data_IF_507578839912
#
_entry.id   IF_507578839912
#
_cell.length_a   1.000
_cell.length_b   1.000
_cell.length_c   1.000
_cell.angle_alpha   90.00
_cell.angle_beta   90.00
_cell.angle_gamma   90.00
#
_symmetry.space_group_name_H-M   'P 1'
#
loop_
_entity.id
_entity.type
_entity.pdbx_description
1 polymer ?
#
# COMPACT_ATOMS: atom_id res chain seq x y z
N UNK A 1 22.41 25.04 -35.30
CA UNK A 1 22.76 26.24 -36.46
C UNK A 1 22.46 27.92 -35.67
N UNK A 2 23.44 28.70 -36.46
CA UNK A 2 23.35 30.03 -36.40
C UNK A 2 22.70 31.03 -37.40
N UNK A 3 21.94 31.54 -37.25
CA UNK A 3 20.82 32.20 -37.88
C UNK A 3 21.48 33.69 -38.25
N UNK A 4 21.41 34.05 -39.15
CA UNK A 4 21.98 36.01 -39.82
C UNK A 4 21.28 36.64 -39.32
N UNK A 5 19.83 36.48 -38.67
CA UNK A 5 18.62 37.17 -39.02
C UNK A 5 17.86 37.05 -38.02
N UNK A 6 18.20 38.22 -36.58
CA UNK A 6 16.65 37.73 -35.85
C UNK A 6 15.87 37.54 -35.55
N UNK A 7 14.70 38.14 -36.69
CA UNK A 7 13.73 38.29 -37.00
C UNK A 7 13.48 36.70 -37.25
N UNK A 8 13.92 36.35 -38.07
CA UNK A 8 13.95 34.85 -38.95
C UNK A 8 14.22 33.87 -37.43
N UNK A 9 15.15 33.69 -37.00
CA UNK A 9 15.24 32.99 -35.73
C UNK A 9 14.28 32.78 -34.70
N UNK A 10 13.43 34.20 -34.86
CA UNK A 10 12.54 34.63 -33.54
C UNK A 10 11.27 34.01 -33.99
N UNK A 11 11.39 33.90 -35.63
CA UNK A 11 9.90 33.22 -36.21
C UNK A 11 9.88 31.85 -36.06
N UNK A 12 10.98 31.41 -36.56
CA UNK A 12 11.32 29.82 -36.56
C UNK A 12 11.35 29.28 -35.29
N UNK A 13 12.27 29.95 -33.87
CA UNK A 13 11.68 29.71 -32.55
C UNK A 13 9.93 29.87 -31.94
N UNK A 14 9.17 31.00 -32.44
CA UNK A 14 8.20 31.18 -31.81
C UNK A 14 7.12 29.43 -32.66
N UNK A 15 7.60 29.07 -33.98
CA UNK A 15 7.23 28.12 -34.84
C UNK A 15 7.19 26.63 -34.24
N UNK A 16 8.53 26.71 -33.55
CA UNK A 16 8.82 25.00 -32.88
C UNK A 16 8.30 25.06 -31.71
N UNK A 17 8.25 26.01 -30.91
CA UNK A 17 7.20 26.27 -29.58
C UNK A 17 5.91 25.64 -29.45
N UNK A 18 5.01 26.53 -30.62
CA UNK A 18 3.51 26.21 -31.06
C UNK A 18 3.63 24.36 -31.42
N UNK A 19 4.54 24.22 -32.44
CA UNK A 19 4.42 23.06 -32.25
C UNK A 19 4.87 22.38 -31.33
N UNK A 20 5.67 21.89 -30.49
CA UNK A 20 5.95 21.34 -29.39
C UNK A 20 4.69 21.42 -28.27
N UNK A 21 4.03 22.61 -28.33
CA UNK A 21 3.04 22.75 -27.49
C UNK A 21 1.53 21.91 -27.98
N UNK A 22 1.44 21.97 -29.70
CA UNK A 22 0.76 21.18 -30.73
C UNK A 22 0.47 19.67 -30.12
N UNK A 23 2.06 18.68 -30.42
CA UNK A 23 2.51 17.51 -29.93
C UNK A 23 2.25 17.22 -28.70
N UNK A 24 2.54 18.20 -27.43
CA UNK A 24 1.88 18.12 -26.09
C UNK A 24 0.48 17.98 -25.90
N UNK A 25 -0.17 18.57 -26.54
CA UNK A 25 -1.97 18.40 -26.60
C UNK A 25 -2.05 17.38 -27.03
N UNK A 26 -1.42 16.91 -28.04
CA UNK A 26 -1.93 15.93 -28.77
C UNK A 26 -1.94 14.20 -27.94
N UNK A 27 -0.80 14.35 -27.53
CA UNK A 27 -0.35 13.19 -26.31
C UNK A 27 -1.62 13.10 -25.15
N UNK A 28 -2.19 14.76 -25.06
CA UNK A 28 -3.46 14.49 -23.95
C UNK A 28 -4.71 13.70 -24.24
N UNK A 29 -4.26 12.77 -24.51
CA UNK A 29 -5.92 12.19 -25.22
C UNK A 29 -7.28 12.61 -24.03
N UNK A 30 -8.46 12.41 -24.70
CA UNK A 30 -9.74 12.77 -24.08
C UNK A 30 -9.78 11.49 -23.38
N UNK A 31 -9.65 11.87 -22.36
CA UNK A 31 -10.47 10.54 -20.97
C UNK A 31 -11.75 10.44 -21.71
N UNK A 32 -11.74 8.79 -22.07
CA UNK A 32 -12.89 8.23 -22.89
C UNK A 32 -13.17 7.64 -21.27
N UNK A 33 -14.78 7.39 -21.79
CA UNK A 33 -15.31 6.43 -20.47
C UNK A 33 -14.65 5.22 -20.62
N UNK A 34 -14.47 4.69 -21.70
CA UNK A 34 -13.50 3.36 -21.54
C UNK A 34 -12.28 3.62 -20.32
N UNK A 35 -11.34 4.22 -20.44
CA UNK A 35 -10.65 4.98 -19.50
C UNK A 35 -10.72 4.77 -18.16
N UNK A 36 -12.45 5.73 -18.08
CA UNK A 36 -12.72 5.65 -16.57
C UNK A 36 -13.14 4.72 -15.91
N UNK A 37 -13.34 3.61 -16.48
CA UNK A 37 -14.10 2.45 -16.08
C UNK A 37 -12.86 1.45 -15.86
N UNK A 38 -11.33 1.60 -16.67
CA UNK A 38 -10.69 0.98 -16.38
C UNK A 38 -10.00 1.45 -15.22
N UNK A 39 -9.95 2.98 -15.00
CA UNK A 39 -9.43 3.24 -13.53
C UNK A 39 -10.57 3.07 -12.88
N UNK A 40 -11.26 2.82 -12.94
CA UNK A 40 -12.51 2.43 -11.54
C UNK A 40 -12.35 1.05 -10.88
N UNK A 41 -11.69 0.01 -12.03
CA UNK A 41 -11.95 -1.21 -11.53
C UNK A 41 -10.16 -2.37 -11.32
N UNK A 42 -9.44 -1.40 -11.61
CA UNK A 42 -7.85 -1.06 -11.15
C UNK A 42 -8.02 -0.79 -9.80
N UNK A 43 -9.11 -0.57 -9.25
CA UNK A 43 -8.69 -0.37 -7.60
C UNK A 43 -7.94 0.97 -7.11
N UNK A 44 -8.18 0.78 -5.82
CA UNK A 44 -7.52 2.43 -5.32
C UNK A 44 -6.11 2.42 -5.50
N UNK A 45 -5.43 2.17 -7.03
CA UNK A 45 -4.01 2.79 -7.35
C UNK A 45 -3.45 3.58 -6.64
N UNK A 46 -2.67 3.09 -5.58
CA UNK A 46 -1.90 4.04 -4.97
C UNK A 46 -0.94 4.79 -5.29
N UNK A 47 -1.07 6.22 -6.11
CA UNK A 47 0.22 6.87 -6.88
C UNK A 47 1.37 7.74 -5.76
N UNK A 48 2.39 7.95 -6.22
CA UNK A 48 3.59 8.82 -5.74
C UNK A 48 3.70 9.81 -6.79
N UNK A 49 3.50 11.16 -6.04
CA UNK A 49 3.88 12.31 -7.15
C UNK A 49 5.29 12.71 -7.07
N UNK A 50 5.79 12.83 -8.23
CA UNK A 50 6.82 13.44 -8.34
C UNK A 50 7.30 14.44 -9.04
N UNK A 51 8.52 15.35 -8.44
CA UNK A 51 8.90 16.92 -9.06
C UNK A 51 10.51 16.69 -9.37
N UNK A 52 10.59 16.67 -10.45
CA UNK A 52 11.93 16.43 -10.97
C UNK A 52 12.88 17.25 -11.37
N UNK A 53 14.07 17.72 -11.12
CA UNK A 53 14.43 18.91 -11.07
C UNK A 53 15.99 18.60 -11.38
N UNK A 54 17.27 18.60 -12.43
CA UNK A 54 18.48 18.38 -12.94
C UNK A 54 19.21 19.97 -13.04
N UNK A 55 20.32 19.51 -13.48
CA UNK A 55 21.44 20.36 -13.59
C UNK A 55 21.53 20.65 -15.54
N UNK A 56 21.10 19.42 -15.74
CA UNK A 56 20.95 19.49 -17.94
C UNK A 56 19.95 18.46 -17.88
N UNK A 57 19.42 18.87 -19.25
CA UNK A 57 18.40 18.63 -19.37
C UNK A 57 18.20 16.78 -19.73
N UNK A 58 19.60 16.45 -20.41
CA UNK A 58 19.13 15.25 -20.59
C UNK A 58 19.69 14.17 -19.25
N UNK A 59 19.99 14.79 -17.93
CA UNK A 59 19.74 14.28 -17.03
C UNK A 59 18.27 14.09 -16.53
N UNK A 60 17.41 15.03 -16.77
CA UNK A 60 16.22 14.99 -16.00
C UNK A 60 14.93 14.08 -16.92
N UNK A 61 15.94 13.96 -18.20
CA UNK A 61 15.10 13.24 -19.29
C UNK A 61 15.14 11.23 -18.53
N UNK A 62 16.76 11.29 -18.66
CA UNK A 62 16.78 9.94 -18.24
C UNK A 62 16.53 9.57 -16.89
N UNK A 63 16.40 10.29 -15.99
CA UNK A 63 15.72 9.90 -14.83
C UNK A 63 14.45 10.25 -15.01
N UNK A 64 13.39 10.39 -15.52
CA UNK A 64 11.87 10.41 -15.75
C UNK A 64 12.08 9.28 -16.54
N UNK A 65 12.63 8.84 -17.44
CA UNK A 65 12.56 7.52 -18.00
C UNK A 65 12.96 6.53 -17.44
N UNK A 66 13.36 6.51 -16.73
CA UNK A 66 14.06 5.46 -14.98
C UNK A 66 12.93 5.34 -14.15
N UNK A 67 12.48 6.28 -13.85
CA UNK A 67 11.59 6.61 -12.52
C UNK A 67 10.33 5.65 -12.96
N UNK A 68 9.56 6.12 -14.53
CA UNK A 68 8.53 5.40 -15.44
C UNK A 68 8.76 3.94 -15.25
N UNK A 69 10.04 3.97 -15.28
CA UNK A 69 10.21 2.27 -15.69
C UNK A 69 10.20 1.39 -13.87
N UNK A 70 9.41 2.06 -12.59
CA UNK A 70 9.33 1.27 -11.70
C UNK A 70 8.33 0.90 -11.84
N UNK A 71 7.94 -0.26 -11.57
CA UNK A 71 6.78 -0.96 -11.76
C UNK A 71 6.76 -1.98 -10.43
N UNK A 72 6.16 -1.48 -9.44
CA UNK A 72 5.65 -2.02 -8.05
C UNK A 72 4.03 -2.15 -7.75
N UNK A 73 3.87 -3.75 -7.88
CA UNK A 73 2.30 -4.50 -8.24
C UNK A 73 1.32 -2.84 -6.61
N UNK A 74 0.21 -2.32 -7.36
CA UNK A 74 -0.15 -1.71 -6.32
C UNK A 74 0.05 -0.05 -6.32
N UNK A 75 1.23 -0.18 -6.88
CA UNK A 75 1.61 1.72 -6.58
C UNK A 75 2.51 2.18 -7.95
N UNK A 76 1.63 3.10 -8.26
CA UNK A 76 2.39 4.09 -10.03
C UNK A 76 3.01 4.97 -8.99
N UNK A 77 4.49 5.37 -10.15
CA UNK A 77 5.78 6.44 -9.83
C UNK A 77 4.20 7.74 -11.03
N UNK A 78 4.01 9.24 -10.50
CA UNK A 78 3.42 10.13 -11.89
C UNK A 78 4.44 11.10 -11.31
N UNK A 79 5.03 11.62 -12.63
CA UNK A 79 5.66 12.93 -12.30
C UNK A 79 5.07 13.89 -13.13
N UNK A 80 4.96 14.54 -12.24
CA UNK A 80 4.18 15.83 -12.35
C UNK A 80 4.68 16.97 -13.21
N UNK A 81 5.95 17.52 -12.42
CA UNK A 81 6.61 18.68 -13.78
C UNK A 81 7.83 18.12 -13.21
N UNK A 82 8.64 18.79 -14.65
CA UNK A 82 10.10 18.42 -15.06
C UNK A 82 11.04 19.77 -15.58
N UNK A 83 11.74 19.97 -15.05
CA UNK A 83 12.37 21.30 -15.28
C UNK A 83 14.20 21.07 -14.83
N UNK A 84 14.84 21.89 -15.78
CA UNK A 84 16.51 22.42 -15.59
C UNK A 84 16.82 23.12 -14.69
N UNK A 85 17.42 22.84 -13.61
CA UNK A 85 18.43 24.63 -12.51
C UNK A 85 18.18 24.03 -11.49
N UNK A 86 18.09 25.07 -10.42
CA UNK A 86 17.89 25.33 -9.05
C UNK A 86 16.69 24.50 -9.02
N UNK A 87 16.38 24.45 -7.59
CA UNK A 87 14.70 24.33 -7.02
C UNK A 87 14.14 25.45 -6.23
N UNK A 88 12.78 25.94 -6.96
CA UNK A 88 12.46 27.18 -6.86
C UNK A 88 11.48 27.34 -5.91
N UNK A 89 10.79 28.08 -5.20
CA UNK A 89 9.56 28.06 -4.46
C UNK A 89 8.58 27.83 -4.98
N UNK A 90 8.25 28.00 -6.75
CA UNK A 90 6.88 27.51 -7.43
C UNK A 90 7.27 25.93 -7.38
N UNK A 91 8.22 25.50 -7.39
CA UNK A 91 7.97 23.60 -7.80
C UNK A 91 7.61 23.51 -6.50
N UNK A 92 7.94 24.05 -4.98
CA UNK A 92 7.69 23.19 -3.61
C UNK A 92 6.01 23.85 -3.59
N UNK A 93 5.46 25.08 -4.17
CA UNK A 93 4.21 25.02 -4.14
C UNK A 93 3.25 24.66 -4.84
N UNK A 94 3.80 23.83 -5.84
CA UNK A 94 3.31 22.74 -6.62
C UNK A 94 3.64 21.70 -6.77
N UNK A 95 4.47 20.90 -5.32
CA UNK A 95 4.64 20.21 -4.80
C UNK A 95 3.61 19.64 -3.42
N UNK A 96 3.20 20.78 -3.03
CA UNK A 96 2.17 20.96 -2.08
C UNK A 96 0.80 20.82 -2.55
N UNK A 97 0.25 21.31 -3.29
CA UNK A 97 -0.85 21.11 -3.89
C UNK A 97 -0.75 19.72 -4.39
N UNK A 98 -0.20 19.19 -5.08
CA UNK A 98 -0.13 17.80 -5.71
C UNK A 98 0.23 16.67 -4.39
N UNK A 99 0.55 16.81 -3.06
CA UNK A 99 1.18 15.94 -2.66
C UNK A 99 2.42 15.45 -3.06
N UNK A 100 3.43 16.14 -3.47
CA UNK A 100 4.75 15.38 -4.41
C UNK A 100 5.57 15.89 -3.86
N UNK A 101 6.59 14.34 -4.20
CA UNK A 101 8.17 15.12 -3.35
C UNK A 101 8.78 15.30 -4.37
N UNK A 102 9.66 16.24 -3.96
CA UNK A 102 10.44 16.86 -4.84
C UNK A 102 12.11 16.61 -4.73
N UNK A 103 12.74 16.00 -6.33
CA UNK A 103 13.93 15.03 -6.66
C UNK A 103 15.19 16.06 -7.21
N UNK A 104 15.72 16.24 -6.69
CA UNK A 104 16.91 17.42 -7.04
C UNK A 104 17.72 16.74 -7.54
N UNK A 105 18.64 16.40 -8.83
CA UNK A 105 19.52 15.81 -9.01
C UNK A 105 20.70 16.97 -9.82
N UNK A 106 21.57 17.06 -9.19
CA UNK A 106 22.90 17.89 -8.75
C UNK A 106 22.94 19.14 -8.73
N UNK A 107 21.04 19.64 -8.01
CA UNK A 107 20.76 20.95 -7.74
C UNK A 107 20.47 21.04 -6.83
N UNK A 108 20.45 22.12 -5.84
CA UNK A 108 20.53 22.63 -5.01
C UNK A 108 18.46 23.60 -4.99
N UNK A 109 18.02 23.70 -3.68
CA UNK A 109 17.28 24.60 -3.56
C UNK A 109 17.71 26.15 -3.39
N UNK A 110 16.94 26.80 -3.67
CA UNK A 110 17.59 28.14 -3.49
C UNK A 110 16.87 28.83 -2.10
N UNK A 111 17.29 29.62 -1.31
CA UNK A 111 16.80 30.54 -0.08
C UNK A 111 15.13 29.86 0.33
N UNK A 112 14.40 30.59 -0.64
CA UNK A 112 13.08 30.98 -0.41
C UNK A 112 12.44 29.26 -0.52
N UNK A 113 12.81 28.13 -1.45
CA UNK A 113 12.73 27.21 -1.42
C UNK A 113 13.09 26.61 -0.49
N UNK A 114 13.93 26.42 -0.09
CA UNK A 114 14.38 26.13 1.51
C UNK A 114 13.52 25.89 2.18
N UNK A 115 12.79 27.59 2.61
CA UNK A 115 12.31 27.96 3.61
C UNK A 115 10.55 27.44 3.49
N UNK A 116 10.23 27.91 2.06
CA UNK A 116 8.34 27.52 1.85
C UNK A 116 8.54 25.40 2.33
N UNK A 117 9.48 24.95 1.74
CA UNK A 117 9.45 23.32 1.86
C UNK A 117 9.23 23.18 3.50
N UNK A 118 9.81 23.95 4.41
CA UNK A 118 9.55 23.44 6.15
C UNK A 118 8.73 24.13 6.26
N UNK A 119 7.69 24.85 5.41
CA UNK A 119 6.45 25.47 6.14
C UNK A 119 4.91 24.87 5.74
N UNK A 120 5.58 24.10 4.16
CA UNK A 120 4.55 23.31 3.31
C UNK A 120 4.97 21.92 3.89
N UNK A 121 5.67 21.50 4.45
CA UNK A 121 6.20 20.38 4.98
C UNK A 121 6.30 19.31 3.75
N UNK A 122 6.63 20.27 2.55
CA UNK A 122 7.27 19.12 1.13
C UNK A 122 8.69 18.30 1.64
N UNK A 123 8.73 17.30 1.05
CA UNK A 123 10.12 16.59 0.90
C UNK A 123 10.85 16.83 -0.05
N UNK A 124 12.14 17.38 0.10
CA UNK A 124 12.67 17.77 -1.10
C UNK A 124 14.02 16.40 -0.52
N UNK A 125 14.42 16.00 -1.80
CA UNK A 125 15.40 14.88 -1.87
C UNK A 125 16.26 15.57 -2.57
N UNK A 126 17.95 15.08 -2.41
CA UNK A 126 18.61 16.06 -3.27
C UNK A 126 19.88 15.01 -3.76
N UNK A 127 20.19 14.31 -5.21
CA UNK A 127 20.86 13.35 -5.36
C UNK A 127 22.30 13.75 -6.56
N UNK A 128 23.20 12.58 -6.76
CA UNK A 128 24.27 12.41 -7.36
C UNK A 128 24.23 11.27 -8.29
N UNK A 129 23.24 10.25 -7.77
CA UNK A 129 23.52 9.02 -8.41
C UNK A 129 21.96 8.77 -8.32
N UNK A 130 21.67 8.22 -9.89
CA UNK A 130 20.24 7.96 -10.21
C UNK A 130 19.90 6.50 -9.86
N UNK A 131 20.86 5.76 -9.75
CA UNK A 131 20.35 4.46 -8.94
C UNK A 131 19.65 4.39 -7.68
N UNK A 132 20.54 5.31 -7.21
CA UNK A 132 19.73 5.90 -5.56
C UNK A 132 18.51 6.65 -5.51
N UNK A 133 18.20 7.05 -6.70
CA UNK A 133 16.98 7.72 -6.28
C UNK A 133 16.02 7.01 -6.57
N UNK A 134 16.27 5.51 -7.47
CA UNK A 134 15.36 4.35 -7.79
C UNK A 134 15.04 3.90 -6.37
N UNK A 135 16.05 3.30 -5.69
CA UNK A 135 15.78 2.80 -4.94
C UNK A 135 15.46 2.88 -3.42
N UNK A 136 15.42 4.46 -3.34
CA UNK A 136 14.16 5.22 -2.21
C UNK A 136 12.91 5.24 -2.93
N UNK A 137 12.66 5.45 -3.96
CA UNK A 137 11.30 5.59 -4.59
C UNK A 137 11.37 4.42 -4.35
N UNK A 138 11.13 3.29 -5.04
CA UNK A 138 11.20 1.74 -4.88
C UNK A 138 10.86 1.24 -3.21
N UNK A 139 11.58 2.13 -2.51
CA UNK A 139 11.67 1.39 -0.84
C UNK A 139 10.34 2.04 -0.38
N UNK A 140 9.90 3.32 -0.75
CA UNK A 140 9.22 4.66 -0.29
C UNK A 140 7.69 3.43 -1.15
N UNK A 141 7.77 2.92 -2.83
CA UNK A 141 6.63 2.19 -2.94
C UNK A 141 6.25 1.27 -1.91
N UNK A 142 7.08 0.57 -1.88
CA UNK A 142 7.16 -0.42 -0.90
C UNK A 142 6.93 -0.18 0.54
N UNK A 143 6.86 0.73 1.04
CA UNK A 143 6.40 1.01 2.30
C UNK A 143 4.97 1.45 2.07
N UNK A 144 4.77 1.77 1.38
CA UNK A 144 3.50 2.11 1.06
C UNK A 144 2.13 0.70 0.73
N UNK A 145 2.45 0.06 0.57
CA UNK A 145 1.88 -1.30 0.18
C UNK A 145 1.14 -2.10 1.85
N UNK A 146 0.51 -2.20 1.35
CA UNK A 146 -0.62 -2.61 3.19
C UNK A 146 0.15 -3.60 3.15
N UNK A 147 0.14 -4.49 4.58
CA UNK A 147 1.05 -5.72 4.58
C UNK A 147 0.21 -7.06 4.38
N UNK A 148 0.18 -7.85 3.36
CA UNK A 148 -0.56 -8.97 3.41
C UNK A 148 -0.26 -9.97 4.56
N UNK A 149 -1.79 -10.73 4.38
CA UNK A 149 -2.03 -11.06 5.98
C UNK A 149 -2.22 -12.21 5.48
N UNK A 150 -1.08 -13.85 5.70
CA UNK A 150 -1.44 -14.96 5.36
C UNK A 150 -2.37 -15.72 6.91
N UNK A 151 -2.95 -16.36 6.81
CA UNK A 151 -3.90 -17.38 7.12
C UNK A 151 -3.09 -18.14 8.00
N UNK A 152 -2.59 -18.50 9.15
CA UNK A 152 -1.94 -19.43 9.92
C UNK A 152 -2.55 -20.15 10.82
N UNK A 153 -2.94 -21.70 10.35
CA UNK A 153 -3.48 -22.46 11.92
C UNK A 153 -2.34 -22.44 13.07
N UNK A 154 -3.17 -22.38 14.41
CA UNK A 154 -2.44 -22.15 15.12
C UNK A 154 -2.83 -23.65 16.34
N UNK A 155 -3.95 -23.82 15.95
CA UNK A 155 -3.86 -25.52 17.06
C UNK A 155 -5.14 -26.21 16.29
N UNK A 156 -5.90 -27.08 16.85
CA UNK A 156 -7.21 -27.61 16.68
C UNK A 156 -7.91 -28.04 18.50
N UNK A 157 -9.13 -28.28 18.27
CA UNK A 157 -9.53 -28.67 19.49
C UNK A 157 -10.63 -29.56 18.96
N UNK A 158 -10.87 -30.77 19.72
CA UNK A 158 -12.30 -31.56 19.73
C UNK A 158 -13.08 -31.56 20.74
N UNK A 159 -14.19 -31.12 19.77
CA UNK A 159 -15.34 -30.84 20.93
C UNK A 159 -15.93 -32.14 21.66
N UNK A 160 -15.71 -32.71 22.75
CA UNK A 160 -16.35 -33.82 23.65
C UNK A 160 -17.51 -33.78 24.39
N UNK A 161 -18.12 -32.34 24.41
CA UNK A 161 -19.50 -32.11 25.44
C UNK A 161 -19.52 -30.70 25.29
N UNK A 162 -21.34 -30.90 24.62
CA UNK A 162 -21.49 -29.40 24.85
C UNK A 162 -22.79 -29.09 26.25
N UNK A 163 -22.64 -27.92 26.29
CA UNK A 163 -23.32 -27.25 27.54
C UNK A 163 -24.10 -25.61 27.09
N UNK A 164 -25.55 -26.23 27.10
CA UNK A 164 -26.49 -24.97 26.63
C UNK A 164 -26.62 -24.22 28.02
N UNK A 165 -26.44 -23.01 28.34
CA UNK A 165 -26.65 -21.64 29.25
C UNK A 165 -27.41 -20.51 28.62
N UNK A 166 -28.32 -20.76 28.77
CA UNK A 166 -29.73 -19.51 28.35
C UNK A 166 -29.08 -17.78 28.40
N UNK A 167 -27.99 -17.53 28.76
CA UNK A 167 -27.50 -16.29 28.83
C UNK A 167 -26.54 -16.38 27.70
N UNK A 168 -25.40 -17.38 27.73
CA UNK A 168 -24.38 -17.38 26.96
C UNK A 168 -24.05 -18.17 25.52
N UNK A 169 -25.45 -18.97 25.51
CA UNK A 169 -25.30 -19.73 24.40
C UNK A 169 -24.21 -21.40 24.47
N UNK A 170 -24.32 -22.04 23.68
CA UNK A 170 -23.52 -23.25 23.42
C UNK A 170 -22.91 -23.07 24.12
N UNK A 171 -21.83 -23.72 25.19
CA UNK A 171 -20.34 -23.66 25.36
C UNK A 171 -19.89 -25.11 24.45
N UNK A 172 -18.95 -24.87 23.52
CA UNK A 172 -18.61 -26.57 23.86
C UNK A 172 -16.98 -26.77 24.94
N UNK A 173 -17.26 -28.06 25.64
CA UNK A 173 -15.67 -28.73 26.34
C UNK A 173 -15.43 -29.41 25.34
N UNK A 174 -14.22 -28.52 24.97
CA UNK A 174 -13.02 -29.30 24.03
C UNK A 174 -11.84 -29.56 24.95
N UNK A 175 -11.31 -30.57 23.96
CA UNK A 175 -10.09 -31.07 24.32
C UNK A 175 -8.57 -30.81 22.90
N UNK A 176 -7.29 -29.96 23.61
CA UNK A 176 -6.84 -29.41 22.65
C UNK A 176 -5.58 -30.57 22.41
N UNK A 177 -6.05 -30.87 20.96
CA UNK A 177 -5.32 -31.73 20.36
C UNK A 177 -4.27 -31.70 19.79
N UNK A 178 -3.67 -30.77 19.12
CA UNK A 178 -2.46 -30.18 18.38
C UNK A 178 -2.87 -28.55 18.59
N UNK A 179 -1.61 -28.17 18.72
CA UNK A 179 -0.82 -26.81 18.86
C UNK A 179 -1.25 -26.06 20.08
N UNK A 180 -1.99 -24.72 19.99
CA UNK A 180 -3.04 -23.89 21.35
C UNK A 180 -3.85 -22.90 20.42
N UNK A 181 -5.04 -22.97 21.52
CA UNK A 181 -5.67 -21.91 21.01
C UNK A 181 -5.85 -21.14 21.70
N UNK A 182 -6.16 -19.73 20.89
CA UNK A 182 -6.13 -18.02 21.79
C UNK A 182 -7.66 -17.77 21.59
N UNK A 183 -7.31 -16.63 22.66
CA UNK A 183 -8.98 -15.71 22.63
C UNK A 183 -9.23 -14.78 21.66
N UNK A 184 -7.88 -14.51 21.02
CA UNK A 184 -8.42 -13.61 19.50
C UNK A 184 -7.91 -14.28 18.61
N UNK A 185 -7.95 -15.61 18.48
CA UNK A 185 -8.24 -16.14 16.80
C UNK A 185 -9.02 -16.37 16.11
N UNK A 186 -9.29 -16.61 14.82
CA UNK A 186 -10.68 -17.02 14.32
C UNK A 186 -10.76 -18.57 13.77
N UNK A 187 -11.99 -19.02 14.34
CA UNK A 187 -11.72 -20.35 14.46
C UNK A 187 -13.02 -20.94 12.80
N UNK A 188 -12.47 -21.81 12.95
CA UNK A 188 -13.49 -22.82 11.73
C UNK A 188 -13.81 -24.20 12.53
N UNK A 189 -15.16 -24.28 12.09
CA UNK A 189 -15.67 -25.37 12.30
C UNK A 189 -16.30 -26.79 11.43
N UNK A 190 -15.16 -27.91 11.85
CA UNK A 190 -14.88 -28.89 10.63
C UNK A 190 -15.91 -29.99 11.54
N UNK A 191 -16.76 -30.72 10.79
CA UNK A 191 -17.30 -31.80 11.00
C UNK A 191 -17.30 -32.81 9.55
N UNK A 192 -17.19 -34.15 9.87
CA UNK A 192 -16.63 -35.09 8.65
C UNK A 192 -16.15 -34.35 7.39
N UNK A 193 -14.52 -34.14 7.96
CA UNK A 193 -14.13 -32.95 7.39
C UNK A 193 -14.40 -31.87 6.35
N UNK A 194 -15.91 -31.89 6.23
CA UNK A 194 -16.26 -30.15 5.97
C UNK A 194 -16.43 -28.95 6.64
N UNK A 195 -15.70 -27.83 6.33
CA UNK A 195 -15.77 -26.68 7.18
C UNK A 195 -17.51 -26.36 7.49
N UNK A 196 -18.51 -26.59 7.92
CA UNK A 196 -19.56 -26.19 8.82
C UNK A 196 -19.58 -24.12 8.57
N UNK A 197 -18.75 -24.05 9.71
CA UNK A 197 -18.53 -22.26 9.96
C UNK A 197 -17.45 -21.64 10.24
N UNK A 198 -17.50 -20.30 9.76
CA UNK A 198 -15.92 -19.52 10.11
C UNK A 198 -16.60 -18.49 10.72
N UNK A 199 -15.65 -18.21 11.54
CA UNK A 199 -15.98 -16.99 12.76
C UNK A 199 -15.34 -16.91 13.53
N UNK A 200 -14.98 -15.76 14.65
CA UNK A 200 -14.32 -15.37 15.73
C UNK A 200 -14.75 -16.26 16.87
N UNK A 201 -13.34 -16.78 17.65
CA UNK A 201 -13.73 -17.15 19.35
C UNK A 201 -14.40 -16.21 19.94
N UNK A 202 -15.36 -16.26 20.95
CA UNK A 202 -16.27 -14.70 21.79
C UNK A 202 -15.39 -15.41 22.91
N UNK A 203 -15.73 -16.07 23.71
CA UNK A 203 -14.96 -16.65 25.06
C UNK A 203 -13.72 -18.12 25.20
N UNK A 204 -13.18 -17.92 25.59
CA UNK A 204 -12.02 -19.28 25.57
C UNK A 204 -11.85 -18.85 27.56
N UNK A 205 -12.52 -20.44 28.12
CA UNK A 205 -11.98 -20.35 29.82
C UNK A 205 -11.72 -22.06 29.98
N UNK A 206 -10.61 -21.93 30.86
CA UNK A 206 -10.30 -22.70 31.48
C UNK A 206 -11.04 -23.22 33.02
N UNK A 207 -12.09 -24.31 33.07
CA UNK A 207 -12.52 -24.70 34.20
C UNK A 207 -13.80 -23.11 34.41
N UNK A 208 -13.30 -22.35 35.82
CA UNK A 208 -14.28 -21.52 35.49
C UNK A 208 -13.47 -19.81 35.19
N UNK A 209 -12.07 -19.98 35.00
CA UNK A 209 -11.69 -18.88 34.66
C UNK A 209 -11.60 -18.37 32.93
N UNK A 210 -11.08 -17.32 32.71
CA UNK A 210 -10.90 -16.85 31.43
C UNK A 210 -9.46 -16.46 30.99
N UNK A 211 -9.44 -17.60 30.14
CA UNK A 211 -7.86 -17.67 29.76
C UNK A 211 -7.64 -16.83 28.44
N UNK A 212 -6.18 -16.75 28.07
CA UNK A 212 -5.98 -15.55 26.75
C UNK A 212 -5.11 -16.71 25.99
N UNK A 213 -5.08 -18.45 26.38
CA UNK A 213 -4.29 -19.17 25.50
C UNK A 213 -4.67 -20.40 26.40
N UNK A 214 -4.56 -21.77 25.81
CA UNK A 214 -4.98 -22.88 25.98
C UNK A 214 -4.15 -24.01 25.00
N UNK A 215 -3.10 -24.30 25.65
CA UNK A 215 -1.90 -25.17 25.03
C UNK A 215 -2.67 -26.84 25.02
N UNK A 216 -2.02 -27.09 23.71
CA UNK A 216 -2.24 -28.41 23.33
C UNK A 216 -2.22 -29.67 24.85
N UNK A 217 -2.86 -30.65 25.12
CA UNK A 217 -3.35 -31.61 25.93
C UNK A 217 -4.02 -30.91 27.13
N UNK A 218 -4.58 -29.75 27.06
CA UNK A 218 -5.47 -28.96 28.06
C UNK A 218 -7.25 -28.99 27.24
N UNK A 219 -7.98 -29.43 28.66
CA UNK A 219 -9.05 -28.53 28.56
C UNK A 219 -9.48 -27.83 28.33
N UNK A 220 -10.51 -27.01 27.74
CA UNK A 220 -11.16 -25.57 27.65
C UNK A 220 -12.45 -25.24 27.21
N UNK A 221 -12.91 -24.65 27.59
CA UNK A 221 -14.60 -24.49 27.06
C UNK A 221 -14.80 -23.11 26.59
N UNK A 222 -14.83 -23.12 25.03
CA UNK A 222 -15.01 -22.58 24.07
C UNK A 222 -16.15 -22.13 23.64
N UNK A 223 -16.87 -20.34 23.28
CA UNK A 223 -18.07 -20.24 22.73
C UNK A 223 -17.49 -19.43 21.29
N UNK A 224 -18.30 -20.04 20.69
CA UNK A 224 -17.85 -18.89 19.03
C UNK A 224 -19.23 -17.75 18.79
N UNK A 225 -18.51 -16.51 18.13
CA UNK A 225 -19.30 -15.64 18.17
C UNK A 225 -20.42 -15.85 17.05
N UNK A 226 -21.84 -15.65 17.17
CA UNK A 226 -23.13 -15.84 16.40
C UNK A 226 -23.11 -17.42 16.09
N UNK A 227 -22.53 -18.43 16.52
CA UNK A 227 -22.73 -19.82 16.19
C UNK A 227 -22.85 -20.73 17.06
N UNK A 228 -24.46 -21.30 17.61
CA UNK A 228 -24.44 -22.25 18.38
C UNK A 228 -24.97 -23.64 18.32
N UNK A 229 -24.56 -24.23 17.23
CA UNK A 229 -24.90 -25.32 16.92
C UNK A 229 -23.42 -26.32 16.80
N UNK A 230 -22.70 -26.31 17.85
CA UNK A 230 -21.51 -26.73 18.01
C UNK A 230 -22.22 -28.47 18.64
N UNK A 231 -21.14 -29.78 18.01
CA UNK A 231 -21.80 -31.03 18.56
C UNK A 231 -20.34 -31.39 18.51
N UNK A 232 -20.84 -32.66 19.41
CA UNK A 232 -19.48 -33.83 20.17
C UNK A 232 -19.25 -34.15 18.90
N UNK A 233 -18.01 -33.97 18.69
CA UNK A 233 -16.91 -34.46 17.47
C UNK A 233 -16.73 -33.82 16.75
N UNK A 234 -16.96 -32.20 16.45
CA UNK A 234 -16.95 -31.26 15.81
C UNK A 234 -15.65 -31.33 16.01
N UNK A 235 -14.30 -30.74 15.28
CA UNK A 235 -12.98 -30.34 15.01
C UNK A 235 -13.06 -28.49 15.10
N UNK A 236 -12.16 -27.69 15.88
CA UNK A 236 -12.06 -26.80 15.87
C UNK A 236 -10.98 -26.48 15.60
N UNK A 237 -10.44 -25.46 14.68
CA UNK A 237 -9.56 -25.16 14.26
C UNK A 237 -9.10 -23.60 14.33
N UNK A 238 -8.11 -23.34 15.18
CA UNK A 238 -8.06 -21.89 15.72
C UNK A 238 -7.10 -21.34 14.17
N UNK A 239 -7.06 -20.44 13.70
CA UNK A 239 -6.23 -19.66 13.23
C UNK A 239 -5.80 -17.68 13.62
N UNK A 240 -4.57 -17.96 13.16
CA UNK A 240 -4.64 -16.14 13.40
C UNK A 240 -3.96 -15.46 11.91
N UNK A 241 -4.01 -14.61 11.79
CA UNK A 241 -3.29 -13.70 10.46
C UNK A 241 -2.03 -13.04 10.99
N UNK A 242 -1.27 -13.94 10.30
CA UNK A 242 0.02 -13.51 10.58
C UNK A 242 0.44 -12.50 9.38
N UNK A 243 0.70 -11.45 9.82
CA UNK A 243 1.74 -9.76 8.69
C UNK A 243 2.58 -10.69 8.17
N UNK A 244 2.75 -11.23 7.22
CA UNK A 244 3.74 -11.96 6.08
C UNK A 244 4.34 -10.46 5.35
N UNK A 245 5.37 -9.99 6.05
CA UNK A 245 6.17 -9.18 5.15
C UNK A 245 6.85 -9.57 4.05
N UNK A 246 6.58 -8.86 2.88
CA UNK A 246 6.80 -9.29 1.39
C UNK A 246 8.69 -9.26 1.71
#
# INVERSE_FOLDING_TARGET
MAFADEKKARQIGESRAQEALLAQRGEKSKLSLEDLFQQIQEGDVKEINLIVKADVQGSVEAMAASLRKIDVEGVKVKIIHTGVGAITESDIILASASNAIVIGFNVRPDVNAKRTAELENVDIRLHRIIYKVIEEIEAAMQGMLDPEFEEKVIGQAEVRQTFKVTKVGTIAGCYVTDGKITRDSGVRIIRDGVVIFEGQLDTLKRFKDDVKEVAQNYECGITIERYNDLKEGDIIEAYIMEEVKR
#
